data_IF_142335460044
#
_entry.id   IF_142335460044
#
_cell.length_a   1.000
_cell.length_b   1.000
_cell.length_c   1.000
_cell.angle_alpha   90.00
_cell.angle_beta   90.00
_cell.angle_gamma   90.00
#
_symmetry.space_group_name_H-M   'P 1'
#
loop_
_entity.id
_entity.type
_entity.pdbx_description
1 polymer ?
#
# COMPACT_ATOMS: atom_id res chain seq x y z
N UNK A 1 39.68 -4.07 10.72
CA UNK A 1 38.32 -3.26 10.46
C UNK A 1 37.92 -4.13 9.32
N UNK A 2 37.22 -4.81 9.51
CA UNK A 2 36.51 -6.14 8.26
C UNK A 2 35.25 -5.04 7.85
N UNK A 3 35.30 -4.87 6.52
CA UNK A 3 34.26 -4.55 6.03
C UNK A 3 33.28 -5.90 5.74
N UNK A 4 31.94 -5.37 6.73
CA UNK A 4 31.20 -6.14 6.03
C UNK A 4 30.18 -6.59 4.57
N UNK A 5 30.49 -7.43 4.10
CA UNK A 5 29.57 -7.61 2.30
C UNK A 5 28.37 -6.70 2.49
N UNK A 6 28.12 -6.68 1.52
CA UNK A 6 26.70 -6.15 1.30
C UNK A 6 25.78 -7.50 1.43
N UNK A 7 25.10 -6.85 2.67
CA UNK A 7 23.80 -7.87 3.24
C UNK A 7 23.29 -8.22 1.73
N UNK A 8 22.99 -9.51 1.47
CA UNK A 8 22.11 -10.05 0.24
C UNK A 8 20.80 -9.36 0.67
N UNK A 9 20.12 -9.16 -0.58
CA UNK A 9 18.94 -8.82 -0.80
C UNK A 9 18.07 -9.08 0.20
N UNK A 10 17.68 -8.31 1.13
CA UNK A 10 16.56 -8.84 2.07
C UNK A 10 15.57 -9.28 1.08
N UNK A 11 14.71 -10.61 1.85
CA UNK A 11 13.92 -11.40 0.97
C UNK A 11 12.76 -10.56 0.41
N UNK A 12 12.47 -8.99 1.32
CA UNK A 12 11.01 -8.37 1.65
C UNK A 12 11.36 -6.86 0.68
N UNK A 13 12.84 -6.97 0.70
CA UNK A 13 13.14 -5.21 0.40
C UNK A 13 12.18 -5.22 -1.11
N UNK A 14 11.95 -3.85 -1.37
CA UNK A 14 10.99 -3.24 -2.63
C UNK A 14 9.71 -3.88 -2.56
N UNK A 15 8.98 -4.72 -1.61
CA UNK A 15 7.86 -4.51 -0.76
C UNK A 15 7.01 -4.74 0.28
N UNK A 16 5.89 -4.56 0.22
CA UNK A 16 5.31 -4.41 1.85
C UNK A 16 3.93 -5.24 1.44
N UNK A 17 2.92 -5.29 2.59
CA UNK A 17 1.59 -5.99 2.48
C UNK A 17 1.04 -5.19 3.69
N UNK A 18 -0.05 -4.90 2.69
CA UNK A 18 -1.53 -4.66 3.42
C UNK A 18 -2.69 -5.63 3.68
N UNK A 19 -2.82 -5.73 4.88
CA UNK A 19 -4.33 -6.59 5.15
C UNK A 19 -5.79 -6.47 4.55
N UNK A 20 -6.13 -7.19 3.76
CA UNK A 20 -7.27 -6.99 3.10
C UNK A 20 -8.15 -8.12 3.76
N UNK A 21 -9.68 -7.93 4.26
CA UNK A 21 -10.92 -8.84 4.45
C UNK A 21 -11.19 -9.81 3.66
N UNK A 22 -10.91 -9.49 2.38
CA UNK A 22 -11.48 -10.54 0.95
C UNK A 22 -10.08 -10.92 0.26
N UNK A 23 -9.04 -10.60 -0.01
CA UNK A 23 -8.10 -10.91 -0.31
C UNK A 23 -6.77 -11.51 0.53
N UNK A 24 -7.33 -11.36 2.36
CA UNK A 24 -6.14 -11.37 3.08
C UNK A 24 -4.86 -10.76 3.30
N UNK A 25 -3.96 -10.58 2.31
CA UNK A 25 -2.95 -9.25 2.25
C UNK A 25 -3.01 -9.16 0.25
N UNK A 26 -2.80 -8.18 0.19
CA UNK A 26 -1.95 -7.36 -1.00
C UNK A 26 -0.60 -6.90 -0.83
N UNK A 27 0.17 -7.46 -2.04
CA UNK A 27 1.46 -6.80 -1.95
C UNK A 27 1.80 -5.77 -2.70
N UNK A 28 2.38 -4.62 -2.16
CA UNK A 28 2.61 -3.40 -3.31
C UNK A 28 4.10 -2.90 -2.96
N UNK A 29 4.52 -2.56 -4.53
CA UNK A 29 6.17 -1.98 -3.90
C UNK A 29 6.19 -0.54 -3.05
N UNK A 30 7.50 -1.29 -2.54
CA UNK A 30 7.74 -0.03 -1.54
C UNK A 30 9.53 0.34 -2.00
N UNK A 31 9.61 1.61 -1.42
CA UNK A 31 11.48 1.93 -2.28
C UNK A 31 12.41 0.78 -1.98
N UNK A 32 13.11 0.34 -2.67
CA UNK A 32 14.14 -0.30 -1.77
C UNK A 32 15.37 0.68 -1.00
N UNK A 33 15.87 -0.42 -0.16
CA UNK A 33 16.68 -0.02 1.14
C UNK A 33 17.86 0.97 0.24
N UNK A 34 17.92 1.02 -0.65
CA UNK A 34 19.04 1.65 -0.92
C UNK A 34 18.06 2.54 -2.25
N UNK A 35 17.42 3.36 -2.27
CA UNK A 35 16.50 3.97 -3.68
C UNK A 35 17.17 4.59 -4.47
N UNK A 36 17.00 4.72 -5.99
CA UNK A 36 17.30 5.53 -7.13
C UNK A 36 16.53 6.90 -6.32
N UNK A 37 16.66 7.47 -6.99
CA UNK A 37 16.53 9.56 -6.52
C UNK A 37 14.82 9.50 -7.45
N UNK A 38 14.90 8.59 -8.76
CA UNK A 38 14.16 8.92 -9.69
C UNK A 38 13.11 7.92 -9.85
N UNK A 39 13.15 7.12 -8.57
CA UNK A 39 11.83 5.89 -8.21
C UNK A 39 10.78 6.51 -7.92
N UNK A 40 9.84 5.88 -8.75
CA UNK A 40 8.11 6.18 -7.74
C UNK A 40 7.81 4.74 -7.66
N UNK A 41 7.29 4.73 -6.34
CA UNK A 41 6.15 3.05 -6.29
C UNK A 41 5.21 3.30 -5.93
N UNK A 42 4.60 2.12 -5.86
CA UNK A 42 2.90 1.89 -5.52
C UNK A 42 2.73 2.57 -4.50
N UNK A 43 3.67 2.59 -3.25
CA UNK A 43 3.61 3.49 -2.11
C UNK A 43 3.10 4.45 -2.09
N UNK A 44 3.99 5.99 -2.98
CA UNK A 44 3.80 6.66 -3.36
C UNK A 44 2.28 7.24 -4.09
N UNK A 45 1.73 6.66 -4.84
CA UNK A 45 0.37 6.65 -5.47
C UNK A 45 -0.77 6.34 -4.12
N UNK A 46 -0.01 5.34 -3.60
CA UNK A 46 -1.14 5.13 -2.27
C UNK A 46 -1.01 5.95 -1.29
N UNK A 47 -0.07 6.47 -0.80
CA UNK A 47 -0.17 7.52 -0.04
C UNK A 47 -0.40 9.33 -0.48
N UNK A 48 -0.36 9.12 -2.06
CA UNK A 48 -0.85 10.22 -2.55
C UNK A 48 -1.98 11.00 -2.07
N UNK A 49 -2.43 12.45 -1.90
CA UNK A 49 -3.30 12.94 -1.48
C UNK A 49 -4.99 12.42 -2.54
N UNK A 50 -4.35 12.36 -4.17
CA UNK A 50 -5.56 11.74 -4.36
C UNK A 50 -6.18 10.62 -4.38
N UNK A 51 -5.06 9.75 -3.78
CA UNK A 51 -5.90 8.51 -3.65
C UNK A 51 -6.20 8.01 -2.06
N UNK A 52 -5.64 9.08 -0.95
CA UNK A 52 -6.25 8.72 0.49
C UNK A 52 -7.41 9.38 0.53
N UNK A 53 -7.67 10.81 -0.46
CA UNK A 53 -9.41 11.33 -0.49
C UNK A 53 -10.32 10.28 -0.91
N UNK A 54 -9.88 8.83 -1.14
CA UNK A 54 -11.17 7.83 -1.96
C UNK A 54 -11.41 7.34 -0.18
N UNK A 55 -10.81 7.41 0.51
CA UNK A 55 -11.35 6.66 2.15
C UNK A 55 -12.71 7.23 2.76
N UNK A 56 -12.97 8.69 1.88
CA UNK A 56 -13.89 9.46 2.14
C UNK A 56 -15.20 9.63 1.43
N UNK A 57 -15.25 8.90 0.35
CA UNK A 57 -15.71 8.30 -0.75
C UNK A 57 -16.63 6.71 -0.55
N UNK A 58 -17.73 6.67 -0.13
CA UNK A 58 -18.72 5.51 0.15
C UNK A 58 -18.65 4.57 -1.10
N UNK A 59 -18.25 3.28 -1.16
CA UNK A 59 -18.38 2.50 -2.57
C UNK A 59 -19.63 2.72 -3.03
N UNK A 60 -20.48 2.47 -2.95
CA UNK A 60 -22.17 2.20 -2.91
C UNK A 60 -22.92 3.24 -2.80
N UNK A 61 -22.80 4.35 -2.04
CA UNK A 61 -23.30 5.79 -1.69
C UNK A 61 -24.58 5.91 -0.86
N UNK A 62 -25.56 5.22 -1.48
CA UNK A 62 -27.17 5.25 -0.50
C UNK A 62 -27.30 3.84 -0.44
N UNK A 63 -26.70 3.33 -1.27
CA UNK A 63 -26.98 1.25 -0.59
C UNK A 63 -26.81 1.53 1.01
N UNK A 64 -25.96 2.51 1.54
CA UNK A 64 -26.05 2.29 3.24
C UNK A 64 -27.12 2.90 4.16
N UNK A 65 -27.77 3.16 3.55
CA UNK A 65 -29.73 3.33 4.05
C UNK A 65 -30.11 2.18 4.19
N UNK A 66 -30.07 1.11 3.44
CA UNK A 66 -30.95 -0.34 3.60
C UNK A 66 -29.43 -1.12 3.92
N UNK A 67 -28.44 -1.04 3.97
CA UNK A 67 -27.68 -2.20 4.26
C UNK A 67 -26.61 -1.33 5.41
N UNK A 68 -26.95 -1.34 6.52
CA UNK A 68 -25.86 -0.32 7.78
C UNK A 68 -24.61 -1.09 7.54
N UNK A 69 -23.94 -2.68 6.89
CA UNK A 69 -22.83 -2.72 6.88
C UNK A 69 -21.73 -2.47 5.71
N UNK A 70 -22.56 -1.83 4.58
CA UNK A 70 -21.96 -1.30 3.25
C UNK A 70 -20.85 0.11 4.03
N UNK A 71 -20.18 -0.26 4.33
CA UNK A 71 -19.68 1.17 4.76
C UNK A 71 -18.43 1.31 4.11
N UNK A 72 -17.85 -0.11 3.37
CA UNK A 72 -16.84 0.51 2.62
C UNK A 72 -16.74 1.18 1.92
N UNK A 73 -15.09 1.54 1.51
CA UNK A 73 -14.25 3.11 0.62
C UNK A 73 -14.03 2.67 -0.34
N UNK A 74 -13.91 3.33 -1.33
CA UNK A 74 -13.27 3.53 -2.66
C UNK A 74 -12.15 3.31 -2.45
#
# INVERSE_FOLDING_TARGET
MTVRPPDASAPYDGSALIADPIHEYISFTVPYATPDQSERTEKDLIDSPWVQRLRYIYQLQSARWVYPSAEHSR
#
